data_IF_888372721503
#
_entry.id   IF_888372721503
#
_cell.length_a   1.000
_cell.length_b   1.000
_cell.length_c   1.000
_cell.angle_alpha   90.00
_cell.angle_beta   90.00
_cell.angle_gamma   90.00
#
_symmetry.space_group_name_H-M   'P 1'
#
loop_
_entity.id
_entity.type
_entity.pdbx_description
1 polymer ?
#
# COMPACT_ATOMS: atom_id res chain seq x y z
N UNK A 1 13.81 8.50 -18.18
CA UNK A 1 13.45 8.77 -16.45
C UNK A 1 13.11 7.02 -15.98
N UNK A 2 14.08 7.17 -15.25
CA UNK A 2 13.56 5.67 -14.43
C UNK A 2 12.39 5.53 -13.96
N UNK A 3 11.81 4.52 -13.35
CA UNK A 3 10.46 4.15 -12.92
C UNK A 3 10.34 4.93 -11.86
N UNK A 4 11.20 5.02 -10.76
CA UNK A 4 11.29 5.40 -9.58
C UNK A 4 11.62 6.87 -9.93
N UNK A 5 11.69 7.56 -10.53
CA UNK A 5 11.48 9.11 -10.90
C UNK A 5 10.26 9.59 -10.98
N UNK A 6 9.67 8.66 -11.94
CA UNK A 6 8.10 8.80 -12.20
C UNK A 6 7.28 8.86 -11.01
N UNK A 7 7.37 7.73 -10.43
CA UNK A 7 6.58 7.49 -9.01
C UNK A 7 7.03 8.60 -7.81
N UNK A 8 8.23 9.19 -7.73
CA UNK A 8 9.00 10.24 -6.96
C UNK A 8 7.70 11.43 -7.11
N UNK A 9 8.23 11.66 -8.75
CA UNK A 9 7.96 13.00 -9.19
C UNK A 9 6.04 13.25 -8.75
N UNK A 10 5.23 12.04 -9.03
CA UNK A 10 4.08 11.71 -8.39
C UNK A 10 3.55 11.84 -6.99
N UNK A 11 4.74 11.36 -6.14
CA UNK A 11 4.44 11.62 -4.74
C UNK A 11 4.41 12.68 -4.21
N UNK A 12 5.55 13.65 -4.49
CA UNK A 12 5.58 15.22 -4.74
C UNK A 12 4.90 16.37 -5.12
N UNK A 13 4.37 15.71 -6.46
CA UNK A 13 2.28 16.13 -6.44
C UNK A 13 1.52 15.75 -5.59
N UNK A 14 1.62 14.57 -5.22
CA UNK A 14 0.30 14.15 -4.23
C UNK A 14 1.00 14.84 -2.64
N UNK A 15 1.73 15.33 -2.39
CA UNK A 15 1.43 15.83 -0.92
C UNK A 15 2.17 17.21 -0.64
N UNK A 16 2.62 18.16 -2.14
CA UNK A 16 2.15 19.62 -2.45
C UNK A 16 3.56 20.19 -1.47
N UNK A 17 3.06 20.86 -0.76
CA UNK A 17 4.32 22.01 0.00
C UNK A 17 4.73 21.30 1.28
N UNK A 18 5.83 20.98 1.02
CA UNK A 18 6.62 20.03 2.68
C UNK A 18 6.86 20.94 3.28
N UNK A 19 5.97 21.38 4.46
CA UNK A 19 6.22 22.37 5.56
C UNK A 19 6.15 22.11 7.11
N UNK A 20 7.97 21.60 7.23
CA UNK A 20 7.63 21.11 8.86
C UNK A 20 7.20 21.57 10.10
N UNK A 21 6.78 20.91 10.74
CA UNK A 21 6.11 21.31 12.44
C UNK A 21 6.83 20.85 13.33
N UNK A 22 7.03 22.38 13.98
CA UNK A 22 8.07 22.14 15.54
C UNK A 22 7.37 21.29 16.29
N UNK A 23 8.19 19.85 16.84
CA UNK A 23 7.89 19.32 18.19
C UNK A 23 8.55 20.07 19.54
N UNK A 24 8.14 20.23 20.50
CA UNK A 24 8.25 21.14 21.29
C UNK A 24 8.97 19.94 22.15
N UNK A 25 8.16 18.71 22.50
CA UNK A 25 9.16 17.07 22.93
C UNK A 25 10.31 16.74 22.66
N UNK A 26 10.47 16.82 20.77
CA UNK A 26 11.51 15.97 20.45
C UNK A 26 12.55 17.19 20.29
N UNK A 27 12.66 18.75 20.23
CA UNK A 27 13.56 19.75 19.96
C UNK A 27 13.94 19.62 18.51
N UNK A 28 13.13 19.03 17.94
CA UNK A 28 13.13 19.08 15.94
C UNK A 28 11.73 19.62 15.42
N UNK A 29 12.29 20.27 14.01
CA UNK A 29 10.75 20.06 13.05
C UNK A 29 10.87 18.58 12.68
N UNK A 30 9.86 18.37 12.42
CA UNK A 30 9.41 17.30 11.55
C UNK A 30 8.25 16.91 10.45
N UNK A 31 8.50 16.30 9.76
CA UNK A 31 7.11 16.33 8.75
C UNK A 31 6.59 14.58 8.40
N UNK A 32 5.34 14.87 8.64
CA UNK A 32 4.38 13.33 7.90
C UNK A 32 3.33 14.11 7.16
N UNK A 33 2.45 12.69 6.22
CA UNK A 33 1.80 13.37 5.41
C UNK A 33 0.84 12.35 5.33
N UNK A 34 -0.41 11.84 5.49
CA UNK A 34 -1.62 10.99 5.33
C UNK A 34 -1.32 10.03 4.09
N UNK A 35 -1.20 10.54 2.91
CA UNK A 35 -0.89 9.31 1.96
C UNK A 35 0.17 8.79 2.03
N UNK A 36 1.35 9.20 2.52
CA UNK A 36 2.02 8.07 3.05
C UNK A 36 3.01 8.26 4.62
N UNK A 37 1.94 7.42 5.57
CA UNK A 37 2.03 7.31 7.06
C UNK A 37 3.03 6.91 7.41
N UNK A 38 3.96 6.09 6.58
CA UNK A 38 4.91 5.13 6.58
C UNK A 38 6.60 5.63 6.67
N UNK A 39 6.00 7.12 6.00
CA UNK A 39 7.19 7.94 6.02
C UNK A 39 7.10 9.36 6.42
N UNK A 40 8.19 9.30 7.47
CA UNK A 40 8.02 10.50 8.81
C UNK A 40 9.42 10.41 8.70
N UNK A 41 10.35 11.95 9.15
CA UNK A 41 11.79 12.76 9.39
C UNK A 41 11.71 13.43 9.66
N UNK A 42 12.43 13.90 10.75
CA UNK A 42 12.94 15.09 11.41
C UNK A 42 14.46 15.49 11.41
N UNK A 43 14.61 16.57 12.02
CA UNK A 43 16.23 17.60 12.05
C UNK A 43 15.87 18.36 12.38
N UNK A 44 17.13 18.88 13.05
CA UNK A 44 17.00 20.49 13.51
C UNK A 44 16.55 21.71 12.83
N UNK A 45 16.66 21.63 11.17
CA UNK A 45 15.90 22.70 10.80
C UNK A 45 14.85 22.40 9.77
N UNK A 46 14.34 23.20 8.99
CA UNK A 46 12.93 22.85 8.19
C UNK A 46 13.68 22.49 6.99
N UNK A 47 14.90 23.17 6.85
CA UNK A 47 15.63 22.30 5.28
C UNK A 47 16.08 21.32 5.15
N UNK A 48 16.98 20.51 6.31
CA UNK A 48 17.00 19.39 6.64
C UNK A 48 16.51 18.12 6.65
N UNK A 49 15.01 19.15 7.27
CA UNK A 49 13.58 18.23 7.43
C UNK A 49 13.08 18.06 5.99
N UNK A 50 12.89 18.72 5.19
CA UNK A 50 12.33 18.98 3.58
C UNK A 50 13.34 18.08 3.09
N UNK A 51 14.73 18.29 3.18
CA UNK A 51 16.06 17.77 1.84
C UNK A 51 15.82 15.95 2.53
N UNK A 52 15.91 15.25 4.08
CA UNK A 52 15.75 14.24 4.53
C UNK A 52 14.51 13.58 4.32
N UNK A 53 13.14 14.23 4.30
CA UNK A 53 11.85 13.32 4.27
C UNK A 53 11.78 13.56 2.57
N UNK A 54 12.30 14.20 1.39
CA UNK A 54 12.32 14.05 0.03
C UNK A 54 13.47 12.56 -0.53
N UNK A 55 14.58 12.33 0.45
CA UNK A 55 15.30 11.47 0.51
C UNK A 55 14.78 10.12 0.93
N UNK A 56 13.79 9.67 2.09
CA UNK A 56 13.38 8.49 2.74
C UNK A 56 12.07 8.16 1.81
N UNK A 57 11.52 9.63 1.16
CA UNK A 57 10.20 9.19 0.39
C UNK A 57 10.68 8.31 -0.55
N UNK A 58 12.13 8.71 -1.06
CA UNK A 58 12.11 7.88 -2.46
C UNK A 58 12.89 6.58 -2.06
N UNK A 59 13.78 6.45 -0.95
CA UNK A 59 13.68 5.48 -0.63
C UNK A 59 12.88 4.09 0.03
N UNK A 60 11.94 4.74 0.30
CA UNK A 60 10.64 3.52 0.76
C UNK A 60 9.89 3.65 -1.02
N UNK A 61 9.76 4.70 -1.59
CA UNK A 61 9.48 3.97 -3.05
C UNK A 61 10.32 3.14 -3.87
N UNK A 62 11.43 3.07 -3.71
CA UNK A 62 12.68 1.90 -4.11
C UNK A 62 12.55 0.58 -3.47
N UNK A 63 12.02 0.84 -2.00
CA UNK A 63 11.93 -0.79 -1.58
C UNK A 63 10.59 -1.37 -1.89
N UNK A 64 9.52 0.12 -2.33
CA UNK A 64 8.03 -0.45 -2.47
C UNK A 64 7.92 -1.10 -4.13
N UNK A 65 9.16 -0.62 -4.92
CA UNK A 65 9.12 -1.01 -5.83
C UNK A 65 9.97 -2.48 -6.04
N UNK A 66 10.60 -2.56 -5.18
CA UNK A 66 11.53 -4.40 -4.83
C UNK A 66 10.46 -5.47 -4.11
N UNK A 67 9.35 -4.83 -3.99
CA UNK A 67 8.31 -5.59 -2.70
C UNK A 67 8.71 -5.70 -1.40
N UNK A 68 9.66 -5.14 -0.90
CA UNK A 68 10.03 -5.28 0.47
C UNK A 68 9.37 -4.62 1.63
N UNK A 69 8.02 -3.98 1.25
CA UNK A 69 7.22 -2.87 2.57
C UNK A 69 6.80 -3.90 3.43
N UNK A 70 6.48 -3.98 4.57
CA UNK A 70 5.46 -4.59 5.30
C UNK A 70 4.08 -4.72 5.45
N UNK A 71 3.80 -6.20 5.06
CA UNK A 71 2.04 -6.17 4.45
C UNK A 71 0.91 -5.36 4.95
N UNK A 72 1.42 -4.87 6.65
CA UNK A 72 0.80 -3.81 7.15
C UNK A 72 0.53 -2.51 6.50
N UNK A 73 1.45 -2.04 6.37
CA UNK A 73 1.86 -0.65 5.36
C UNK A 73 1.47 -0.78 3.79
N UNK A 74 1.82 -1.83 3.43
CA UNK A 74 1.08 -2.36 1.50
C UNK A 74 -0.25 -2.09 2.08
N UNK A 75 -1.15 -2.07 3.03
CA UNK A 75 -2.49 -2.15 2.80
C UNK A 75 -2.82 -0.83 3.21
N UNK A 76 -1.87 -0.59 3.99
CA UNK A 76 -2.75 0.94 4.64
C UNK A 76 -2.35 2.12 3.19
N UNK A 77 -1.29 1.90 2.44
CA UNK A 77 -0.71 2.89 1.59
C UNK A 77 -1.05 1.77 0.20
N UNK A 78 -2.19 1.57 0.39
CA UNK A 78 -2.56 0.95 -1.27
C UNK A 78 -4.30 1.52 -1.43
N UNK A 79 -4.24 2.10 -2.56
CA UNK A 79 -5.30 3.07 -3.30
C UNK A 79 -6.41 1.82 -3.39
N UNK A 80 -7.58 2.18 -4.20
CA UNK A 80 -8.43 1.76 -4.75
C UNK A 80 -8.43 0.68 -5.55
N UNK A 81 -9.11 -0.50 -5.21
CA UNK A 81 -8.43 -1.92 -5.87
C UNK A 81 -7.12 -2.14 -5.64
N UNK A 82 -6.55 -1.57 -4.46
CA UNK A 82 -5.16 -1.87 -4.31
C UNK A 82 -3.96 -1.12 -5.20
N UNK A 83 -4.51 -0.40 -5.74
CA UNK A 83 -3.10 0.46 -6.61
C UNK A 83 -3.51 2.04 -6.49
N UNK A 84 -2.24 2.59 -6.55
CA UNK A 84 -1.86 4.04 -6.33
C UNK A 84 -0.81 4.65 -6.90
N UNK A 85 -0.63 5.50 -7.93
CA UNK A 85 0.03 6.22 -8.79
C UNK A 85 0.62 6.79 -7.36
N UNK A 86 2.38 7.00 -8.16
CA UNK A 86 3.00 7.69 -6.92
C UNK A 86 3.48 6.63 -5.68
N UNK A 87 3.06 5.82 -5.36
CA UNK A 87 3.24 5.15 -3.72
C UNK A 87 4.39 3.76 -4.74
N UNK A 88 4.76 3.62 -5.31
CA UNK A 88 5.87 2.65 -5.96
C UNK A 88 5.33 1.19 -6.24
N UNK A 89 4.44 0.65 -5.66
CA UNK A 89 3.81 -0.37 -5.75
C UNK A 89 3.77 -1.36 -7.18
N UNK A 90 4.06 -2.49 -7.68
CA UNK A 90 4.08 -2.83 -9.00
C UNK A 90 2.58 -2.99 -9.11
N UNK A 91 2.59 -2.94 -10.68
CA UNK A 91 0.69 -3.22 -11.11
C UNK A 91 0.87 -4.57 -11.24
N UNK A 92 0.24 -5.07 -9.94
CA UNK A 92 -0.16 -7.01 -10.17
C UNK A 92 -0.61 -7.23 -11.52
N UNK A 93 -0.21 -8.47 -12.26
CA UNK A 93 -0.90 -8.82 -13.01
C UNK A 93 -2.32 -9.30 -12.61
N UNK A 94 -3.29 -9.09 -12.91
CA UNK A 94 -4.74 -9.60 -13.06
C UNK A 94 -4.73 -10.54 -11.87
N UNK A 95 -4.71 -11.34 -10.89
CA UNK A 95 -5.28 -12.24 -10.09
C UNK A 95 -6.24 -12.84 -10.62
N UNK A 96 -6.41 -14.28 -10.64
CA UNK A 96 -7.35 -14.72 -11.73
C UNK A 96 -9.11 -14.89 -10.58
N UNK A 97 -9.89 -13.82 -11.55
CA UNK A 97 -10.99 -13.44 -10.82
C UNK A 97 -11.83 -14.50 -10.11
N UNK A 98 -11.57 -14.47 -9.27
CA UNK A 98 -12.16 -15.89 -8.07
C UNK A 98 -13.72 -15.33 -8.21
N UNK A 99 -14.18 -16.60 -8.60
CA UNK A 99 -15.50 -16.74 -9.18
C UNK A 99 -16.39 -16.52 -7.59
N UNK A 100 -16.67 -15.73 -7.17
CA UNK A 100 -17.59 -15.19 -5.70
C UNK A 100 -19.19 -15.75 -6.55
N UNK A 101 -19.34 -16.94 -6.14
CA UNK A 101 -20.74 -17.44 -6.37
C UNK A 101 -21.85 -16.59 -5.27
N UNK A 102 -22.45 -15.73 -5.96
CA UNK A 102 -23.65 -15.25 -5.11
C UNK A 102 -24.81 -15.49 -5.32
N UNK A 103 -25.20 -16.35 -6.48
CA UNK A 103 -26.36 -17.24 -6.24
C UNK A 103 -26.64 -18.49 -5.50
N UNK A 104 -27.28 -19.32 -4.77
CA UNK A 104 -27.52 -20.60 -3.99
C UNK A 104 -27.40 -21.63 -5.00
N UNK A 105 -27.94 -21.23 -5.98
CA UNK A 105 -27.84 -22.44 -7.50
C UNK A 105 -26.84 -22.02 -8.45
N UNK A 106 -26.09 -21.19 -8.04
CA UNK A 106 -24.35 -21.62 -8.52
C UNK A 106 -23.68 -21.94 -7.85
N UNK A 107 -23.60 -21.90 -6.13
CA UNK A 107 -23.36 -23.01 -5.17
C UNK A 107 -23.94 -24.70 -5.29
N UNK A 108 -25.19 -24.74 -5.82
CA UNK A 108 -26.16 -25.97 -5.89
C UNK A 108 -25.10 -26.68 -7.13
N UNK A 109 -25.05 -25.76 -8.16
CA UNK A 109 -24.43 -26.37 -9.40
C UNK A 109 -22.55 -26.98 -9.30
N UNK A 110 -22.15 -25.69 -8.34
CA UNK A 110 -21.27 -26.31 -8.30
C UNK A 110 -20.93 -27.81 -7.02
N UNK A 111 -21.43 -27.74 -6.52
CA UNK A 111 -21.64 -29.08 -5.49
C UNK A 111 -21.60 -30.16 -6.40
N UNK A 112 -22.76 -30.22 -7.77
CA UNK A 112 -22.99 -30.97 -8.22
C UNK A 112 -21.74 -31.39 -9.71
N UNK A 113 -21.01 -30.40 -10.02
CA UNK A 113 -19.68 -30.47 -10.43
C UNK A 113 -18.85 -31.29 -10.02
N UNK A 114 -18.81 -32.02 -8.73
CA UNK A 114 -17.72 -32.65 -8.20
C UNK A 114 -18.45 -32.58 -6.86
N UNK A 115 -18.63 -33.99 -6.42
CA UNK A 115 -19.39 -34.55 -5.40
C UNK A 115 -18.38 -34.23 -3.60
N UNK A 116 -16.99 -33.98 -4.19
CA UNK A 116 -15.74 -34.29 -3.32
C UNK A 116 -15.10 -32.61 -2.72
N UNK A 117 -15.91 -31.66 -3.45
CA UNK A 117 -16.83 -30.79 -2.60
C UNK A 117 -18.00 -30.42 -1.58
N UNK A 118 -19.16 -31.07 -2.09
CA UNK A 118 -19.71 -31.33 -1.06
C UNK A 118 -19.12 -31.69 0.51
N UNK A 119 -18.36 -32.82 0.59
CA UNK A 119 -17.62 -33.47 1.65
C UNK A 119 -16.47 -32.49 2.31
N UNK A 120 -15.87 -31.89 1.38
CA UNK A 120 -15.02 -30.56 2.02
C UNK A 120 -15.80 -29.51 2.69
N UNK A 121 -16.55 -28.92 2.40
CA UNK A 121 -18.06 -27.89 2.41
C UNK A 121 -18.55 -28.75 4.25
N UNK A 122 -18.91 -29.92 4.24
CA UNK A 122 -19.54 -30.83 5.28
C UNK A 122 -18.88 -30.37 6.41
N UNK A 123 -16.95 -31.06 5.84
CA UNK A 123 -15.71 -30.55 7.32
C UNK A 123 -15.87 -28.93 7.72
N UNK A 124 -15.92 -28.12 6.89
CA UNK A 124 -15.70 -26.81 7.12
C UNK A 124 -17.28 -26.41 8.02
N UNK A 125 -18.15 -27.27 8.27
CA UNK A 125 -19.38 -26.43 8.08
C UNK A 125 -19.09 -27.45 9.90
N UNK A 126 -18.55 -28.27 10.09
CA UNK A 126 -18.20 -29.16 11.48
C UNK A 126 -17.25 -28.49 12.41
N UNK A 127 -16.38 -27.43 11.79
CA UNK A 127 -15.48 -26.93 13.05
C UNK A 127 -15.56 -25.34 13.18
#
# INVERSE_FOLDING_TARGET
MKRIDKEFRIALNEIGPIEPIWSEADQMFYFEHDNYPAVIYGAKTTEETVKGYKRVLREWIEDRLAGNVAPGVERITSGRGGYRPGAGRPKKEPTEAVRVQKNILDVVNWLREDPKRADRVRKLMKA
#
